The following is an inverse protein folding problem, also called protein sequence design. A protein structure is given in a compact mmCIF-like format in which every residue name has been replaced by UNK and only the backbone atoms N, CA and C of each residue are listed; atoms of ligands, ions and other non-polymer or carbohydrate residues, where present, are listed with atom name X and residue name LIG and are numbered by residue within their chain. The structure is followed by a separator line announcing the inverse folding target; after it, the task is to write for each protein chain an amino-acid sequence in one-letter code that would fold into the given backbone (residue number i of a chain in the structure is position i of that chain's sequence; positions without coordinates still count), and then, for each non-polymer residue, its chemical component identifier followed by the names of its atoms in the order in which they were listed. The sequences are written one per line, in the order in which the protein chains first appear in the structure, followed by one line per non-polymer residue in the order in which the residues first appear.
data_IF_971625774916
#
_entry.id   IF_971625774916
#
_cell.length_a   1.000
_cell.length_b   1.000
_cell.length_c   1.000
_cell.angle_alpha   90.00
_cell.angle_beta   90.00
_cell.angle_gamma   90.00
#
_symmetry.space_group_name_H-M   'P 1'
#
loop_
_entity.id
_entity.type
_entity.pdbx_description
1 polymer ?
#
# COMPACT_ATOMS: atom_id res chain seq x y z
N UNK A 1 30.28 34.74 -0.09
CA UNK A 1 30.69 33.36 0.46
C UNK A 1 29.58 32.57 1.02
N UNK A 2 29.12 31.66 0.28
CA UNK A 2 27.84 30.93 0.10
C UNK A 2 28.22 30.04 1.05
N UNK A 3 27.34 30.05 2.38
CA UNK A 3 27.55 29.22 3.48
C UNK A 3 26.33 27.94 3.15
N UNK A 4 27.28 26.91 2.50
CA UNK A 4 26.62 25.56 2.34
C UNK A 4 26.11 25.23 4.08
N UNK A 5 24.66 25.04 4.01
CA UNK A 5 24.20 24.74 4.97
C UNK A 5 24.51 22.98 4.80
N UNK A 6 24.96 22.31 5.47
CA UNK A 6 25.32 21.32 6.11
C UNK A 6 23.97 21.02 6.15
N UNK A 7 24.09 19.67 4.75
CA UNK A 7 22.82 19.29 4.52
C UNK A 7 23.12 17.91 5.44
N UNK A 8 22.27 17.84 6.45
CA UNK A 8 21.66 16.41 8.05
C UNK A 8 22.19 15.14 7.09
N UNK A 9 23.55 14.66 6.99
CA UNK A 9 23.76 13.18 6.77
C UNK A 9 22.63 12.33 6.99
N UNK A 10 22.28 11.78 6.42
CA UNK A 10 21.33 10.58 6.59
C UNK A 10 21.81 9.51 7.30
N UNK A 11 22.09 7.90 7.55
CA UNK A 11 22.17 6.84 7.74
C UNK A 11 22.51 6.23 6.51
N UNK A 12 22.32 6.18 4.87
CA UNK A 12 22.22 6.01 3.84
C UNK A 12 23.82 6.86 3.36
N UNK A 13 23.75 8.36 3.37
CA UNK A 13 25.18 8.53 3.30
C UNK A 13 26.04 8.00 4.37
N UNK A 14 26.10 7.64 5.18
CA UNK A 14 27.21 6.91 5.69
C UNK A 14 27.53 5.39 5.52
N UNK A 15 26.52 4.44 5.17
CA UNK A 15 26.36 3.90 4.48
C UNK A 15 27.11 3.50 3.44
N UNK A 16 26.55 4.51 2.08
CA UNK A 16 27.37 4.62 0.80
C UNK A 16 28.77 4.77 0.82
N UNK A 17 29.24 5.73 2.08
CA UNK A 17 30.85 6.21 2.60
C UNK A 17 31.28 4.77 2.79
N UNK A 18 30.79 4.17 3.72
CA UNK A 18 31.74 3.18 4.37
C UNK A 18 31.62 1.93 2.83
N UNK A 19 30.78 1.92 1.83
CA UNK A 19 31.46 1.24 0.94
C UNK A 19 32.04 1.59 0.13
N UNK A 20 31.70 2.49 -0.20
CA UNK A 20 33.20 3.66 -1.31
C UNK A 20 34.67 3.40 -0.72
N UNK A 21 34.89 3.01 0.81
CA UNK A 21 35.84 2.93 0.93
C UNK A 21 36.33 1.11 0.58
N UNK A 22 35.25 0.49 1.84
CA UNK A 22 35.67 -1.20 1.49
C UNK A 22 35.18 -1.60 0.35
N UNK A 23 35.09 -1.01 -1.13
CA UNK A 23 34.31 -1.63 -2.24
C UNK A 23 35.10 -0.39 -3.35
N UNK A 24 35.84 0.36 -3.76
CA UNK A 24 36.06 1.65 -4.66
C UNK A 24 35.82 1.26 -5.59
N UNK A 25 36.05 -0.34 -6.25
CA UNK A 25 36.20 -1.11 -7.60
C UNK A 25 34.72 -1.17 -7.87
N UNK A 26 33.84 -0.83 -6.95
CA UNK A 26 32.24 -0.74 -7.24
C UNK A 26 31.37 0.26 -7.30
N UNK A 27 30.16 0.40 -8.55
CA UNK A 27 29.64 1.44 -8.41
C UNK A 27 28.78 1.48 -7.68
N UNK A 28 28.53 1.93 -6.70
CA UNK A 28 27.71 2.23 -5.50
C UNK A 28 26.35 3.30 -4.95
N UNK A 29 26.42 4.03 -5.82
CA UNK A 29 25.94 5.25 -6.71
C UNK A 29 23.97 4.60 -6.18
N UNK A 30 23.58 3.40 -6.94
CA UNK A 30 22.34 3.14 -6.51
C UNK A 30 21.22 2.86 -5.47
N UNK A 31 22.57 2.44 -4.04
CA UNK A 31 22.22 2.62 -3.07
C UNK A 31 21.80 4.13 -2.27
N UNK A 32 22.36 5.57 -3.13
CA UNK A 32 21.89 6.19 -2.46
C UNK A 32 20.07 6.59 -2.37
N UNK A 33 19.57 6.02 -3.92
CA UNK A 33 17.98 5.68 -4.38
C UNK A 33 17.30 4.56 -2.93
N UNK A 34 17.93 3.36 -3.64
CA UNK A 34 16.99 2.16 -3.55
C UNK A 34 17.01 1.54 -1.67
N UNK A 35 17.92 2.24 -0.76
CA UNK A 35 18.33 2.15 0.59
C UNK A 35 17.63 3.12 1.10
N UNK A 36 17.27 4.15 0.78
CA UNK A 36 15.90 5.55 1.21
C UNK A 36 14.78 4.98 0.97
N UNK A 37 14.35 4.30 -0.48
CA UNK A 37 13.49 3.75 -0.68
C UNK A 37 13.38 2.41 0.13
N UNK A 38 14.21 1.79 0.12
CA UNK A 38 13.63 0.66 1.26
C UNK A 38 13.78 0.71 2.42
N UNK A 39 14.20 2.24 3.50
CA UNK A 39 14.19 2.12 4.38
C UNK A 39 12.70 2.67 5.06
N UNK A 40 12.28 4.02 3.77
CA UNK A 40 10.85 4.87 3.80
C UNK A 40 9.48 3.23 3.48
N UNK A 41 9.91 2.37 3.03
CA UNK A 41 9.03 0.97 2.58
C UNK A 41 8.70 0.63 3.70
N UNK A 42 9.75 0.40 4.97
CA UNK A 42 9.56 -0.38 6.03
C UNK A 42 9.07 0.72 7.39
N UNK A 43 8.92 1.80 7.20
CA UNK A 43 8.49 2.93 8.10
C UNK A 43 6.73 3.09 7.15
N UNK A 44 6.66 2.95 6.00
CA UNK A 44 5.03 3.05 5.61
C UNK A 44 4.59 1.41 6.27
N UNK A 45 5.20 0.61 5.72
CA UNK A 45 4.77 -0.69 6.38
C UNK A 45 3.94 -0.79 7.94
N UNK A 46 4.76 -0.11 8.63
CA UNK A 46 4.43 0.13 9.89
C UNK A 46 3.56 0.92 10.13
N UNK A 47 3.43 2.23 9.51
CA UNK A 47 2.58 2.80 9.60
C UNK A 47 0.98 2.24 9.50
N UNK A 48 0.91 2.30 8.20
CA UNK A 48 -0.42 1.13 7.89
C UNK A 48 -0.42 0.15 8.77
N UNK A 49 0.28 -0.68 9.51
CA UNK A 49 -0.17 -2.24 10.19
C UNK A 49 -0.72 -0.98 11.63
N UNK A 50 -0.66 -0.11 12.17
CA UNK A 50 -0.53 0.65 13.21
C UNK A 50 -2.47 1.42 12.80
N UNK A 51 -2.18 1.82 11.77
CA UNK A 51 -3.33 2.28 11.29
C UNK A 51 -4.89 1.41 10.90
N UNK A 52 -4.23 0.18 10.47
CA UNK A 52 -5.41 -0.91 10.50
C UNK A 52 -5.59 -1.44 11.31
N UNK A 53 -4.82 -1.20 13.08
CA UNK A 53 -4.78 -2.03 13.70
C UNK A 53 -5.79 -1.34 14.58
N UNK A 54 -5.92 -0.04 14.45
CA UNK A 54 -6.66 1.09 15.43
C UNK A 54 -8.68 0.96 15.08
N UNK A 55 -8.50 -0.01 13.72
CA UNK A 55 -9.86 -0.44 13.29
C UNK A 55 -10.16 -1.64 13.46
N UNK A 56 -9.19 -2.69 14.07
CA UNK A 56 -9.66 -4.04 14.36
C UNK A 56 -9.31 -4.70 12.77
N UNK A 57 -8.63 -4.21 12.12
CA UNK A 57 -8.13 -4.86 10.65
C UNK A 57 -6.97 -5.15 10.80
N UNK A 58 -6.59 -6.63 10.34
CA UNK A 58 -5.32 -6.77 9.49
C UNK A 58 -5.07 -6.47 7.73
N UNK A 59 -4.24 -6.32 7.40
CA UNK A 59 -3.02 -5.78 6.49
C UNK A 59 -4.62 -6.33 5.12
N UNK A 60 -4.03 -7.77 5.09
CA UNK A 60 -5.11 -8.60 3.95
C UNK A 60 -6.52 -8.65 4.13
N UNK A 61 -7.18 -7.87 5.48
CA UNK A 61 -8.42 -7.80 5.22
C UNK A 61 -8.63 -6.06 4.79
N UNK A 62 -7.60 -5.30 5.30
CA UNK A 62 -8.14 -3.64 5.04
C UNK A 62 -7.75 -3.98 2.59
N UNK A 63 -7.14 -4.44 2.23
CA UNK A 63 -6.49 -4.88 0.76
C UNK A 63 -7.88 -5.29 0.57
N UNK A 64 -8.83 -6.35 0.91
CA UNK A 64 -10.04 -6.75 0.14
C UNK A 64 -11.55 -5.91 0.40
N UNK A 65 -11.13 -5.13 1.73
CA UNK A 65 -12.51 -4.29 1.81
C UNK A 65 -12.47 -3.00 0.87
N UNK A 66 -11.18 -2.75 0.61
CA UNK A 66 -10.85 -0.98 -0.25
C UNK A 66 -11.21 -1.46 -1.66
N UNK A 67 -10.69 -3.25 -2.00
CA UNK A 67 -10.83 -3.42 -3.17
C UNK A 67 -12.72 -3.28 -3.53
N UNK A 68 -13.51 -3.79 -2.82
CA UNK A 68 -14.92 -3.56 -2.69
C UNK A 68 -15.41 -2.15 -2.87
N UNK A 69 -15.13 -1.36 -2.07
CA UNK A 69 -14.61 0.11 -2.03
C UNK A 69 -14.83 0.87 -3.16
N UNK A 70 -13.95 0.42 -3.85
CA UNK A 70 -12.81 1.37 -5.11
C UNK A 70 -14.31 0.69 -6.44
N UNK A 71 -14.79 -0.48 -5.93
CA UNK A 71 -15.80 -0.99 -7.13
C UNK A 71 -17.11 0.28 -7.09
N UNK A 72 -17.07 1.08 -6.10
CA UNK A 72 -18.43 2.49 -6.17
C UNK A 72 -19.45 1.06 -5.94
N UNK A 73 -20.58 1.74 -5.68
CA UNK A 73 -22.09 1.69 -5.06
C UNK A 73 -22.38 0.44 -6.35
N UNK A 74 -22.64 -0.79 -5.88
CA UNK A 74 -23.04 -1.16 -4.72
C UNK A 74 -22.41 -2.07 -3.96
N UNK A 75 -20.90 -1.40 -4.02
CA UNK A 75 -19.88 -2.32 -3.19
C UNK A 75 -19.44 -3.74 -3.45
N UNK A 76 -19.88 -4.01 -4.55
CA UNK A 76 -19.49 -5.69 -4.58
C UNK A 76 -19.12 -6.15 -5.90
N UNK A 77 -18.00 -6.74 -5.62
CA UNK A 77 -16.78 -7.84 -6.73
C UNK A 77 -17.27 -9.70 -6.72
N UNK A 78 -17.29 -9.85 -7.92
CA UNK A 78 -16.62 -11.79 -7.79
C UNK A 78 -15.44 -12.13 -6.89
N UNK A 79 -15.64 -13.42 -6.45
CA UNK A 79 -14.23 -13.50 -6.05
C UNK A 79 -12.81 -13.95 -6.50
N UNK A 80 -13.15 -14.22 -8.40
CA UNK A 80 -12.42 -13.86 -9.10
C UNK A 80 -11.65 -12.31 -9.40
N UNK A 81 -12.65 -11.78 -9.29
CA UNK A 81 -12.09 -9.97 -9.03
C UNK A 81 -11.26 -9.45 -8.07
N UNK A 82 -11.95 -10.03 -6.88
CA UNK A 82 -10.90 -9.51 -5.76
C UNK A 82 -9.73 -10.36 -5.70
N UNK A 83 -9.89 -11.61 -6.31
CA UNK A 83 -8.34 -12.16 -6.85
C UNK A 83 -7.22 -11.98 -7.42
N UNK A 84 -7.52 -11.32 -8.29
CA UNK A 84 -7.15 -10.43 -9.15
C UNK A 84 -6.57 -8.93 -8.70
N UNK A 85 -7.31 -8.49 -7.97
CA UNK A 85 -7.38 -6.94 -6.85
C UNK A 85 -6.51 -7.49 -6.30
N UNK A 86 -6.16 -8.61 -5.46
CA UNK A 86 -5.41 -8.57 -4.18
C UNK A 86 -3.94 -9.75 -4.31
N UNK A 87 -3.80 -9.95 -5.91
CA UNK A 87 -2.64 -10.54 -6.03
C UNK A 87 -2.59 -12.52 -5.38
N UNK A 88 -3.99 -12.93 -4.80
CA UNK A 88 -3.74 -13.89 -4.09
C UNK A 88 -4.51 -15.30 -4.63
N UNK A 89 -4.04 -16.70 -4.32
CA UNK A 89 -4.50 -17.84 -4.89
C UNK A 89 -5.72 -18.02 -4.68
N UNK A 90 -6.58 -18.01 -5.12
CA UNK A 90 -7.99 -18.59 -5.26
C UNK A 90 -8.40 -19.48 -3.65
N UNK A 91 -7.68 -20.41 -3.56
CA UNK A 91 -8.05 -20.85 -2.15
C UNK A 91 -7.60 -19.93 -0.49
N UNK A 92 -6.83 -18.88 -0.89
CA UNK A 92 -6.43 -18.25 0.14
C UNK A 92 -7.72 -17.18 -0.15
N UNK A 93 -8.32 -16.71 -1.05
CA UNK A 93 -9.32 -15.33 -1.03
C UNK A 93 -10.47 -16.17 -0.85
N UNK A 94 -10.82 -17.68 -0.66
CA UNK A 94 -12.16 -18.51 -0.27
C UNK A 94 -12.46 -17.93 1.30
N UNK A 95 -11.01 -18.29 2.10
CA UNK A 95 -10.87 -18.57 2.98
C UNK A 95 -10.99 -16.80 3.76
N UNK A 96 -10.75 -16.02 3.22
CA UNK A 96 -10.20 -14.34 3.34
C UNK A 96 -11.73 -13.86 3.10
N UNK A 97 -12.43 -14.62 2.49
CA UNK A 97 -14.08 -13.90 2.17
C UNK A 97 -14.68 -14.71 3.24
N UNK A 98 -14.43 -15.89 3.80
CA UNK A 98 -15.15 -16.76 5.11
C UNK A 98 -14.98 -16.31 6.25
N UNK A 99 -14.00 -15.55 6.92
CA UNK A 99 -13.23 -14.79 7.71
C UNK A 99 -13.95 -13.41 8.13
N UNK A 100 -13.88 -12.61 6.77
CA UNK A 100 -14.81 -11.24 6.57
C UNK A 100 -16.22 -11.57 7.00
N UNK A 101 -17.09 -12.12 6.39
CA UNK A 101 -17.98 -12.44 6.43
C UNK A 101 -18.30 -13.12 7.32
N UNK A 102 -17.85 -14.18 8.28
CA UNK A 102 -17.95 -14.01 9.61
C UNK A 102 -17.83 -12.69 10.75
N UNK A 103 -16.65 -11.84 10.49
CA UNK A 103 -16.84 -10.90 10.81
C UNK A 103 -17.39 -10.23 10.84
N UNK A 104 -19.04 -10.14 10.13
CA UNK A 104 -19.91 -9.03 9.61
C UNK A 104 -19.01 -7.94 9.00
N UNK A 105 -17.86 -8.25 8.35
CA UNK A 105 -17.57 -6.84 7.34
C UNK A 105 -18.13 -6.70 6.03
N UNK A 106 -18.54 -8.50 5.57
CA UNK A 106 -18.77 -8.73 4.03
C UNK A 106 -20.17 -9.76 4.28
N UNK A 107 -20.85 -9.83 3.01
CA UNK A 107 -21.81 -10.35 2.76
C UNK A 107 -21.51 -11.46 1.49
N UNK A 108 -22.31 -12.89 1.28
CA UNK A 108 -22.20 -13.05 -0.16
C UNK A 108 -23.76 -13.69 -0.34
N UNK A 109 -23.90 -13.00 -1.61
CA UNK A 109 -25.04 -13.19 -2.93
C UNK A 109 -24.87 -13.97 -4.09
N UNK A 110 -26.13 -14.53 -4.36
CA UNK A 110 -25.88 -15.04 -5.82
C UNK A 110 -25.90 -13.74 -6.18
N UNK A 111 -24.98 -14.25 -8.09
CA UNK A 111 -24.65 -13.33 -8.95
C UNK A 111 -26.47 -13.66 -9.65
N UNK A 112 -27.13 -12.50 -9.87
CA UNK A 112 -27.82 -12.08 -10.51
C UNK A 112 -27.67 -12.76 -12.10
N UNK A 113 -26.68 -12.34 -12.95
CA UNK A 113 -26.28 -12.59 -14.43
C UNK A 113 -25.50 -13.69 -14.55
N UNK A 114 -25.17 -14.47 -13.33
CA UNK A 114 -24.24 -15.83 -13.17
C UNK A 114 -24.94 -16.72 -12.41
N UNK A 115 -25.99 -17.77 -12.52
CA UNK A 115 -26.61 -18.49 -11.80
C UNK A 115 -25.86 -19.38 -10.85
N UNK A 116 -24.40 -19.49 -11.17
CA UNK A 116 -23.31 -20.14 -10.99
C UNK A 116 -22.58 -19.37 -9.67
N UNK A 117 -22.46 -18.26 -10.01
CA UNK A 117 -21.56 -16.72 -9.61
C UNK A 117 -22.10 -16.13 -7.94
N UNK A 118 -21.06 -16.24 -7.31
CA UNK A 118 -21.40 -15.20 -6.58
C UNK A 118 -20.78 -13.70 -6.16
N UNK A 119 -21.19 -13.16 -5.72
CA UNK A 119 -21.05 -11.49 -5.27
C UNK A 119 -20.81 -11.18 -4.09
N UNK A 120 -19.89 -11.21 -3.72
CA UNK A 120 -19.11 -10.52 -2.11
C UNK A 120 -18.89 -8.79 -2.15
N UNK A 121 -20.01 -8.26 -1.51
CA UNK A 121 -20.11 -6.96 -1.12
C UNK A 121 -20.23 -6.40 0.52
N UNK A 122 -19.64 -5.14 0.44
CA UNK A 122 -19.43 -4.69 2.18
C UNK A 122 -21.17 -4.83 2.32
N UNK A 123 -21.19 -5.16 3.69
CA UNK A 123 -22.01 -4.46 4.76
C UNK A 123 -21.49 -2.86 5.17
N UNK A 124 -22.78 -2.25 6.05
CA UNK A 124 -22.37 -1.03 6.73
C UNK A 124 -22.08 -1.35 7.33
N UNK A 125 -21.46 -1.79 8.11
CA UNK A 125 -20.53 -2.63 8.98
C UNK A 125 -18.73 -2.07 8.70
N UNK A 126 -18.94 -3.11 7.60
CA UNK A 126 -18.06 -3.05 6.28
C UNK A 126 -17.55 -1.97 5.97
N UNK A 127 -18.46 -1.14 5.44
CA UNK A 127 -17.79 0.21 4.60
C UNK A 127 -17.60 1.43 5.67
N UNK A 128 -18.42 1.52 6.98
CA UNK A 128 -17.72 2.10 8.07
C UNK A 128 -16.40 2.09 8.28
N UNK A 129 -16.25 0.96 8.74
CA UNK A 129 -14.57 0.30 9.49
C UNK A 129 -13.80 0.42 7.98
N UNK A 130 -13.93 0.02 7.17
CA UNK A 130 -12.81 0.64 5.71
C UNK A 130 -12.69 2.11 5.71
N UNK A 131 -13.47 2.90 5.39
CA UNK A 131 -13.64 4.75 5.54
C UNK A 131 -12.67 5.04 6.19
N UNK A 132 -12.72 5.12 7.90
CA UNK A 132 -12.28 5.19 8.98
C UNK A 132 -11.00 4.55 9.01
N UNK A 133 -10.74 3.33 8.83
CA UNK A 133 -8.83 3.26 8.64
C UNK A 133 -8.26 3.55 7.63
N UNK A 134 -9.33 3.91 6.39
CA UNK A 134 -8.47 4.59 5.24
C UNK A 134 -8.49 6.11 5.34
N UNK A 135 -9.23 6.44 5.91
CA UNK A 135 -8.98 7.87 7.18
C UNK A 135 -7.60 8.68 7.70
N UNK A 136 -7.35 7.31 8.97
CA UNK A 136 -6.69 7.18 9.59
C UNK A 136 -5.12 7.06 8.78
N UNK A 137 -5.37 5.73 8.03
CA UNK A 137 -3.79 5.91 6.75
C UNK A 137 -3.70 6.99 6.32
N UNK A 138 -4.50 7.65 5.55
CA UNK A 138 -4.31 8.63 4.97
C UNK A 138 -3.43 9.98 6.21
N UNK A 139 -4.36 10.59 6.91
CA UNK A 139 -3.37 11.17 7.83
C UNK A 139 -2.07 10.96 8.71
N UNK A 140 -1.70 9.72 8.42
CA UNK A 140 -0.02 9.14 8.61
C UNK A 140 0.33 9.39 7.71
N UNK A 141 -0.06 9.25 6.28
CA UNK A 141 0.91 8.83 4.68
C UNK A 141 1.19 10.74 4.55
N UNK A 142 0.23 11.59 5.06
CA UNK A 142 0.45 13.51 4.93
C UNK A 142 1.93 13.61 6.02
N UNK A 143 1.73 13.02 7.56
CA UNK A 143 2.51 13.20 8.65
C UNK A 143 3.95 13.19 8.00
N UNK A 144 4.10 11.74 7.13
CA UNK A 144 5.04 11.20 6.78
C UNK A 144 5.84 12.65 5.60
N UNK A 145 4.91 12.68 4.31
CA UNK A 145 5.21 13.81 3.83
C UNK A 145 5.26 15.22 4.05
N UNK A 146 5.00 15.27 5.37
CA UNK A 146 4.85 16.77 6.00
C UNK A 146 6.44 17.81 5.65
N UNK A 147 7.13 17.06 5.83
CA UNK A 147 9.08 17.55 5.01
C UNK A 147 8.83 17.78 3.69
N UNK A 148 7.90 17.73 3.09
CA UNK A 148 7.92 17.93 1.58
C UNK A 148 6.92 19.10 0.60
N UNK A 149 8.07 19.87 0.48
CA UNK A 149 6.16 21.26 -0.38
C UNK A 149 5.84 19.79 -1.23
N UNK A 150 4.64 20.67 -1.70
CA UNK A 150 3.60 19.97 -2.62
C UNK A 150 4.82 19.90 -4.22
N UNK A 151 5.45 20.90 -4.78
CA UNK A 151 5.94 20.77 -5.77
C UNK A 151 7.18 19.78 -5.47
N UNK A 152 7.76 19.28 -4.71
CA UNK A 152 8.27 18.10 -4.26
C UNK A 152 7.01 16.57 -4.07
N UNK A 153 6.38 16.79 -3.36
CA UNK A 153 5.98 15.65 -3.82
C UNK A 153 5.21 15.53 -5.35
N UNK A 154 4.94 16.11 -5.79
CA UNK A 154 4.67 15.95 -7.11
C UNK A 154 5.74 15.16 -8.00
N UNK A 155 7.38 15.39 -7.56
CA UNK A 155 8.34 15.16 -8.62
C UNK A 155 8.52 13.95 -7.77
N UNK A 156 8.84 13.68 -6.68
CA UNK A 156 8.62 12.43 -6.66
C UNK A 156 7.72 11.10 -6.55
N UNK A 157 6.54 11.63 -6.88
CA UNK A 157 5.74 10.58 -7.44
C UNK A 157 5.73 10.43 -9.00
N UNK A 158 6.11 11.81 -9.74
CA UNK A 158 6.81 11.00 -10.76
C UNK A 158 7.84 10.42 -11.19
N UNK A 159 8.37 10.37 -10.29
CA UNK A 159 10.23 9.64 -10.34
C UNK A 159 9.66 8.35 -9.95
N UNK A 160 9.31 8.26 -8.83
CA UNK A 160 8.53 6.98 -8.61
C UNK A 160 7.85 6.05 -9.58
N UNK A 161 6.83 6.79 -10.49
CA UNK A 161 6.14 5.96 -11.16
C UNK A 161 7.28 5.77 -12.77
N UNK A 162 8.03 6.63 -13.05
CA UNK A 162 8.98 5.42 -13.86
C UNK A 162 9.78 4.69 -13.47
N UNK A 163 9.85 4.25 -12.09
CA UNK A 163 10.71 3.26 -11.91
C UNK A 163 10.01 2.46 -11.66
N UNK A 164 8.15 2.56 -11.17
CA UNK A 164 7.45 1.17 -11.17
C UNK A 164 6.83 0.84 -12.54
N UNK A 165 7.13 1.68 -13.55
CA UNK A 165 6.58 1.36 -15.22
C UNK A 165 7.12 -0.03 -15.45
N UNK A 166 8.06 -0.53 -15.24
CA UNK A 166 8.26 -1.76 -15.73
C UNK A 166 7.59 -3.15 -15.07
N UNK A 167 7.53 -2.84 -14.23
CA UNK A 167 6.98 -3.92 -13.29
C UNK A 167 5.18 -3.93 -12.79
N UNK A 168 4.47 -2.71 -13.85
CA UNK A 168 3.29 -2.32 -13.76
C UNK A 168 2.99 -2.92 -15.40
N UNK A 169 3.54 -3.06 -16.23
CA UNK A 169 3.10 -3.91 -17.90
C UNK A 169 2.61 -4.72 -17.42
N UNK A 170 1.11 -5.47 -18.35
CA UNK A 170 0.77 -6.81 -18.36
C UNK A 170 1.51 -7.15 -19.03
N UNK A 171 1.71 -8.53 -18.05
CA UNK A 171 2.71 -9.71 -18.84
C UNK A 171 1.31 -10.40 -20.17
#
# INVERSE_FOLDING_TARGET
MCVMTEEARDEVDRLVAAWRTERPDLDVEPLQVLSRVSRLAKHLDRARRAAFAEHDLEPWEFDVLTALRRAGKPYELSPGTLLRATLVTSGTMTNRIDRLAQAGLVRRRPDPEDRRGVLVSLTDTGLSRVDAAFADLLRREHELLSGLGAADQRTLASLLRTLLAPFDSPS
#
